data_IF_327262343512
#
_entry.id   IF_327262343512
#
_cell.length_a   1.000
_cell.length_b   1.000
_cell.length_c   1.000
_cell.angle_alpha   90.00
_cell.angle_beta   90.00
_cell.angle_gamma   90.00
#
_symmetry.space_group_name_H-M   'P 1'
#
loop_
_entity.id
_entity.type
_entity.pdbx_description
1 polymer ?
#
# COMPACT_ATOMS: atom_id res chain seq x y z
N UNK A 1 3.09 -18.28 2.69
CA UNK A 1 2.15 -17.61 2.19
C UNK A 1 2.42 -16.83 0.75
N UNK A 2 1.04 -16.56 0.08
CA UNK A 2 1.96 -16.05 -1.50
C UNK A 2 1.30 -14.90 -1.48
N UNK A 3 1.23 -14.42 -2.92
CA UNK A 3 0.34 -12.72 -3.13
C UNK A 3 -1.14 -13.66 -3.61
N UNK A 4 -2.25 -12.93 -3.99
CA UNK A 4 -3.27 -13.87 -4.09
C UNK A 4 -3.73 -13.09 -5.71
N UNK A 5 -2.26 -12.60 -6.40
CA UNK A 5 -2.29 -12.12 -7.73
C UNK A 5 -1.36 -11.59 -8.27
N UNK A 6 -0.89 -11.24 -9.78
CA UNK A 6 0.21 -10.75 -10.22
C UNK A 6 -0.03 -9.07 -9.78
N UNK A 7 -1.19 -8.58 -9.73
CA UNK A 7 -1.53 -7.25 -9.93
C UNK A 7 -1.29 -6.56 -8.24
N UNK A 8 -1.67 -7.36 -7.08
CA UNK A 8 -1.41 -7.57 -5.82
C UNK A 8 0.18 -7.74 -5.57
N UNK A 9 0.60 -8.66 -5.90
CA UNK A 9 1.88 -8.79 -6.02
C UNK A 9 2.84 -7.36 -6.33
N UNK A 10 2.54 -6.51 -7.44
CA UNK A 10 3.18 -5.68 -8.05
C UNK A 10 2.74 -4.27 -7.42
N UNK A 11 1.57 -4.24 -6.40
CA UNK A 11 1.42 -3.04 -5.16
C UNK A 11 2.63 -3.44 -4.24
N UNK A 12 2.23 -4.88 -3.77
CA UNK A 12 3.12 -4.82 -2.08
C UNK A 12 4.28 -4.29 -2.67
N UNK A 13 4.64 -4.79 -4.33
CA UNK A 13 6.36 -4.16 -4.59
C UNK A 13 6.62 -3.44 -4.71
N UNK A 14 5.91 -2.62 -4.83
CA UNK A 14 5.84 -1.12 -4.65
C UNK A 14 5.61 0.08 -3.79
N UNK A 15 5.06 -0.47 -2.54
CA UNK A 15 4.99 -0.04 -0.76
C UNK A 15 6.64 -0.90 -0.48
N UNK A 16 7.11 -1.75 -0.87
CA UNK A 16 8.16 -2.48 -0.57
C UNK A 16 9.54 -1.37 -0.87
N UNK A 17 9.58 -0.99 -1.96
CA UNK A 17 11.10 -0.59 -2.78
C UNK A 17 10.46 1.21 -2.13
N UNK A 18 9.25 1.73 -2.39
CA UNK A 18 8.81 3.15 -2.64
C UNK A 18 8.29 3.14 -0.97
N UNK A 19 8.82 2.53 -0.37
CA UNK A 19 7.91 2.80 1.13
C UNK A 19 6.62 3.16 1.63
N UNK A 20 6.00 3.30 2.49
CA UNK A 20 4.54 3.72 2.78
C UNK A 20 4.10 5.07 2.21
N UNK A 21 2.87 4.36 1.06
CA UNK A 21 2.74 5.59 0.33
C UNK A 21 0.86 5.66 0.31
N UNK A 22 0.28 6.60 -0.40
CA UNK A 22 -1.50 6.46 -0.36
C UNK A 22 -1.63 5.37 -1.59
N UNK A 23 -2.82 5.58 -1.96
CA UNK A 23 -3.21 4.68 -3.21
C UNK A 23 -3.18 5.36 -4.23
N UNK A 24 -2.91 6.59 -4.83
CA UNK A 24 -2.88 6.89 -5.59
C UNK A 24 -1.15 7.50 -5.82
N UNK A 25 -0.35 7.58 -5.09
CA UNK A 25 0.94 7.38 -5.29
C UNK A 25 1.56 6.28 -5.47
N UNK A 26 0.87 4.85 -4.88
CA UNK A 26 1.39 3.41 -5.84
C UNK A 26 0.25 3.64 -7.17
N UNK A 27 -0.36 3.82 -7.35
CA UNK A 27 -1.38 4.21 -8.68
C UNK A 27 -0.05 4.52 -9.93
N UNK A 28 0.34 5.44 -9.10
CA UNK A 28 1.63 6.32 -10.24
C UNK A 28 2.65 5.44 -10.19
N UNK A 29 3.06 4.72 -9.25
CA UNK A 29 4.43 4.02 -9.45
C UNK A 29 4.23 2.66 -10.42
N UNK A 30 3.32 2.13 -10.56
CA UNK A 30 2.90 0.92 -10.84
C UNK A 30 2.17 1.31 -12.61
N UNK A 31 1.67 2.58 -12.78
CA UNK A 31 1.01 2.76 -14.06
C UNK A 31 -0.45 2.05 -14.56
N UNK A 32 -0.84 2.32 -12.94
CA UNK A 32 -2.48 1.72 -12.61
C UNK A 32 -3.43 3.20 -12.66
N UNK A 33 -4.75 2.79 -12.61
CA UNK A 33 -5.64 3.60 -12.22
C UNK A 33 -5.65 3.26 -10.21
N UNK A 34 -6.40 4.10 -9.44
CA UNK A 34 -6.07 4.21 -8.26
C UNK A 34 -6.98 3.41 -7.25
N UNK A 35 -8.23 3.01 -8.45
CA UNK A 35 -9.52 2.15 -8.05
C UNK A 35 -8.81 0.67 -8.14
N UNK A 36 -8.19 0.80 -9.33
CA UNK A 36 -8.01 -0.74 -9.48
C UNK A 36 -6.57 -0.89 -7.93
N UNK A 37 -5.49 -0.24 -8.24
CA UNK A 37 -4.96 -0.28 -6.69
C UNK A 37 -5.47 -0.75 -5.52
N UNK A 38 -6.64 0.73 -5.14
CA UNK A 38 -7.78 -0.25 -4.39
C UNK A 38 -8.31 -0.98 -3.88
N UNK A 39 -9.02 -1.77 -5.29
CA UNK A 39 -9.06 -3.31 -5.11
C UNK A 39 -7.67 -4.08 -4.64
N UNK A 40 -7.12 -3.94 -4.73
CA UNK A 40 -5.64 -4.69 -4.66
C UNK A 40 -4.85 -4.89 -2.98
N UNK A 41 -5.20 -3.15 -2.79
CA UNK A 41 -4.77 -2.68 -1.36
C UNK A 41 -6.02 -3.64 -0.37
N UNK A 42 -7.13 -4.05 -0.92
CA UNK A 42 -8.21 -4.52 0.00
C UNK A 42 -7.75 -5.74 0.20
N UNK A 43 -7.77 -6.61 -0.91
CA UNK A 43 -7.41 -8.21 -0.65
C UNK A 43 -5.75 -7.87 -0.05
N UNK A 44 -4.73 -7.53 -0.21
CA UNK A 44 -3.67 -7.38 1.20
C UNK A 44 -4.01 -7.18 1.91
N UNK A 45 -4.72 -5.99 2.42
CA UNK A 45 -5.33 -6.21 3.82
C UNK A 45 -6.51 -7.14 4.34
N UNK A 46 -6.92 -7.58 3.02
CA UNK A 46 -8.18 -8.99 4.12
C UNK A 46 -6.93 -10.20 4.75
N UNK A 47 -5.37 -10.27 3.44
CA UNK A 47 -4.80 -11.27 3.59
C UNK A 47 -3.88 -11.11 5.11
N UNK A 48 -3.60 -9.40 5.64
CA UNK A 48 -2.77 -8.99 6.48
C UNK A 48 -1.42 -8.98 6.06
N UNK A 49 -1.39 -8.35 4.97
CA UNK A 49 -0.03 -8.02 4.06
C UNK A 49 0.16 -7.30 4.04
N UNK A 50 -0.84 -6.14 4.33
CA UNK A 50 -0.58 -4.62 4.53
C UNK A 50 -1.47 -4.05 5.52
N UNK A 51 -0.90 -3.17 6.03
CA UNK A 51 -2.06 -2.09 6.78
C UNK A 51 -2.19 -0.90 6.21
N UNK A 52 -3.20 0.19 6.83
CA UNK A 52 -3.88 0.83 6.30
C UNK A 52 -4.07 1.90 7.32
N UNK A 53 -3.40 3.16 7.16
CA UNK A 53 -3.04 4.20 8.62
C UNK A 53 -3.89 5.43 7.81
N UNK A 54 -4.05 6.40 8.98
CA UNK A 54 -4.73 7.64 8.36
C UNK A 54 -3.58 8.95 9.00
N UNK A 55 -2.55 7.84 9.30
CA UNK A 55 -1.28 9.08 10.21
C UNK A 55 -0.10 8.99 8.74
N UNK A 56 0.20 10.20 8.13
CA UNK A 56 1.71 10.45 7.83
C UNK A 56 2.55 9.74 8.69
N UNK A 57 3.61 9.46 8.91
CA UNK A 57 4.23 8.91 9.51
C UNK A 57 5.44 10.11 9.67
N UNK A 58 5.48 11.10 8.69
CA UNK A 58 6.28 12.33 9.69
C UNK A 58 5.96 13.21 8.83
N UNK A 59 5.79 14.69 9.80
CA UNK A 59 5.68 15.79 9.55
C UNK A 59 4.52 16.63 10.08
N UNK A 60 4.61 17.89 10.14
CA UNK A 60 3.64 18.61 10.71
C UNK A 60 2.35 18.65 10.00
N UNK A 61 1.27 18.16 10.43
CA UNK A 61 -0.39 18.14 9.78
C UNK A 61 -0.38 19.48 9.18
N UNK A 62 -0.33 19.16 7.64
CA UNK A 62 -0.62 20.40 6.81
C UNK A 62 -1.98 20.66 7.09
N UNK A 63 -2.63 21.63 7.32
CA UNK A 63 -3.35 22.32 7.65
C UNK A 63 -5.01 21.66 7.11
N UNK A 64 -5.86 21.02 7.16
CA UNK A 64 -6.83 20.19 6.41
C UNK A 64 -7.65 20.90 6.01
N UNK A 65 -7.34 21.22 4.50
CA UNK A 65 -8.64 21.72 3.32
C UNK A 65 -9.87 20.44 3.61
N UNK A 66 -10.96 21.19 3.42
CA UNK A 66 -12.45 19.90 3.54
C UNK A 66 -11.78 18.66 2.70
N UNK A 67 -11.91 17.58 3.70
CA UNK A 67 -11.83 15.95 3.25
C UNK A 67 -10.88 15.62 4.42
N UNK A 68 -11.18 13.85 4.91
CA UNK A 68 -10.68 13.19 6.14
C UNK A 68 -9.61 12.94 4.88
N UNK A 69 -8.50 12.81 5.99
CA UNK A 69 -6.69 12.51 5.37
C UNK A 69 -6.58 11.48 4.87
N UNK A 70 -6.03 11.44 3.36
CA UNK A 70 -5.37 10.26 2.70
C UNK A 70 -4.97 9.31 3.15
N UNK A 71 -5.65 7.84 3.09
CA UNK A 71 -4.92 6.83 3.82
C UNK A 71 -3.82 6.35 2.83
N UNK A 72 -2.56 5.91 4.16
CA UNK A 72 -1.23 5.47 3.40
C UNK A 72 -1.34 4.08 3.96
N UNK A 73 -0.65 3.25 3.43
CA UNK A 73 -0.47 1.99 3.22
C UNK A 73 1.30 1.74 3.35
N UNK A 74 1.33 0.52 4.63
CA UNK A 74 2.69 -0.13 4.31
C UNK A 74 2.29 -1.59 4.29
N UNK A 75 3.48 -2.21 3.90
CA UNK A 75 3.43 -3.73 4.26
C UNK A 75 4.04 -3.91 5.67
N UNK A 76 3.30 -5.13 6.15
CA UNK A 76 3.26 -5.40 7.38
C UNK A 76 4.55 -6.37 7.28
N UNK A 77 4.86 -7.04 8.42
CA UNK A 77 5.97 -7.50 8.39
C UNK A 77 5.80 -9.16 7.80
N UNK A 78 4.87 -9.83 7.98
CA UNK A 78 4.09 -10.72 7.18
C UNK A 78 4.60 -10.91 5.68
N UNK A 79 3.69 -8.99 5.23
CA UNK A 79 4.14 -8.92 3.95
C UNK A 79 5.22 -8.76 3.47
N UNK A 80 6.77 -7.97 4.02
CA UNK A 80 8.14 -8.13 3.67
C UNK A 80 7.77 -9.65 3.84
N UNK A 81 7.95 -10.47 4.44
CA UNK A 81 8.49 -11.58 4.64
C UNK A 81 7.86 -12.67 3.69
N UNK A 82 6.70 -12.47 3.01
CA UNK A 82 6.28 -12.72 1.56
C UNK A 82 7.38 -12.76 0.31
N UNK A 83 8.13 -11.67 0.81
CA UNK A 83 9.48 -11.33 -0.72
C UNK A 83 9.82 -12.32 -0.41
N UNK A 84 10.69 -12.02 1.04
CA UNK A 84 12.17 -13.13 1.41
C UNK A 84 11.94 -14.29 0.94
N UNK A 85 11.06 -15.34 0.78
CA UNK A 85 10.48 -16.66 0.67
C UNK A 85 10.37 -16.74 -0.71
N UNK A 86 10.18 -15.80 -1.17
CA UNK A 86 9.56 -15.74 -2.59
C UNK A 86 10.89 -15.78 -3.93
N UNK A 87 11.94 -15.45 -2.97
CA UNK A 87 12.84 -15.03 -3.96
C UNK A 87 14.49 -14.96 -3.53
#
# INVERSE_FOLDING_TARGET
MKFPGAGAERVARALLVGGPATATEVARRVDSSPTVVRRHLETLMSEGLVVASEHRPYGPSPVRGRGRPARVFALTDEGRHVFDVAY
#
